data_IF_315907813636
#
_entry.id   IF_315907813636
#
_cell.length_a   1.000
_cell.length_b   1.000
_cell.length_c   1.000
_cell.angle_alpha   90.00
_cell.angle_beta   90.00
_cell.angle_gamma   90.00
#
_symmetry.space_group_name_H-M   'P 1'
#
loop_
_entity.id
_entity.type
_entity.pdbx_description
1 polymer ?
#
# COMPACT_ATOMS: atom_id res chain seq x y z
N UNK A 1 -9.48 -4.10 -24.35
CA UNK A 1 -10.29 -2.69 -24.06
C UNK A 1 -9.48 -1.78 -23.98
N UNK A 2 -9.48 -1.04 -24.68
CA UNK A 2 -9.19 0.29 -25.36
C UNK A 2 -10.21 1.52 -24.53
N UNK A 3 -9.91 1.87 -23.28
CA UNK A 3 -10.38 3.55 -22.76
C UNK A 3 -10.53 4.06 -23.46
N UNK A 4 -11.40 5.24 -24.26
CA UNK A 4 -11.80 6.18 -25.29
C UNK A 4 -11.81 7.65 -23.84
N UNK A 5 -11.57 8.28 -24.45
CA UNK A 5 -11.36 9.78 -23.36
C UNK A 5 -10.63 10.03 -21.96
N UNK A 6 -9.92 8.84 -21.81
CA UNK A 6 -9.22 8.55 -20.49
C UNK A 6 -7.97 9.14 -20.43
N UNK A 7 -7.26 9.47 -19.18
CA UNK A 7 -5.99 9.48 -19.17
C UNK A 7 -5.35 8.37 -18.03
N UNK A 8 -4.69 7.45 -18.66
CA UNK A 8 -3.97 7.00 -17.31
C UNK A 8 -3.36 7.86 -16.17
N UNK A 9 -3.42 7.91 -15.17
CA UNK A 9 -2.77 7.84 -13.88
C UNK A 9 -1.85 7.13 -12.97
N UNK A 10 -0.85 6.98 -12.89
CA UNK A 10 -0.35 5.97 -12.10
C UNK A 10 -0.72 5.61 -10.81
N UNK A 11 -1.04 4.47 -10.59
CA UNK A 11 -2.17 3.75 -9.46
C UNK A 11 -0.85 4.28 -8.12
N UNK A 12 0.29 4.20 -8.17
CA UNK A 12 1.37 4.77 -7.10
C UNK A 12 0.76 6.22 -6.20
N UNK A 13 0.49 7.00 -7.51
CA UNK A 13 0.15 8.21 -6.82
C UNK A 13 -1.41 8.10 -6.03
N UNK A 14 -2.20 7.32 -6.38
CA UNK A 14 -3.49 7.26 -5.58
C UNK A 14 -3.13 6.56 -4.20
N UNK A 15 -2.27 5.25 -4.45
CA UNK A 15 -2.23 4.49 -3.27
C UNK A 15 -1.12 5.09 -1.83
N UNK A 16 -0.08 5.80 -2.26
CA UNK A 16 0.25 6.10 -1.62
C UNK A 16 0.75 8.12 -1.18
N UNK A 17 0.44 8.71 -2.59
CA UNK A 17 1.05 9.84 -2.73
C UNK A 17 -0.28 11.31 -2.82
N UNK A 18 -1.26 10.79 -2.68
CA UNK A 18 -2.83 11.27 -2.69
C UNK A 18 -2.88 11.81 -1.57
N UNK A 19 -2.49 11.07 -0.77
CA UNK A 19 -3.18 11.67 1.00
C UNK A 19 -1.81 12.80 1.34
N UNK A 20 -0.68 12.93 1.42
CA UNK A 20 0.38 13.52 1.49
C UNK A 20 0.63 14.90 0.97
N UNK A 21 -0.33 15.04 -0.59
CA UNK A 21 -0.15 16.29 -1.12
C UNK A 21 -1.37 17.10 -0.77
N UNK A 22 -1.15 18.61 -0.91
CA UNK A 22 -2.72 19.52 -0.94
C UNK A 22 -3.05 19.66 -2.36
N UNK A 23 -4.37 19.56 -2.20
CA UNK A 23 -5.52 19.83 -3.12
C UNK A 23 -4.83 20.56 -4.50
N UNK A 24 -3.91 21.55 -4.24
CA UNK A 24 -3.28 21.97 -5.20
C UNK A 24 -2.43 21.53 -6.17
N UNK A 25 -1.67 20.90 -5.53
CA UNK A 25 -0.75 20.00 -6.12
C UNK A 25 -1.09 18.87 -6.78
N UNK A 26 -1.95 17.79 -6.51
CA UNK A 26 -2.94 17.09 -6.79
C UNK A 26 -3.38 17.50 -8.14
N UNK A 27 -4.01 18.44 -8.10
CA UNK A 27 -4.61 19.00 -9.62
C UNK A 27 -3.41 19.45 -10.66
N UNK A 28 -2.33 20.06 -10.06
CA UNK A 28 -1.40 20.34 -10.75
C UNK A 28 -0.92 19.02 -11.46
N UNK A 29 -0.55 18.03 -11.05
CA UNK A 29 0.16 16.89 -10.88
C UNK A 29 -0.95 16.19 -12.45
N UNK A 30 -2.12 15.62 -11.53
CA UNK A 30 -3.29 15.67 -12.67
C UNK A 30 -3.10 16.49 -14.26
N UNK A 31 -3.11 18.39 -14.10
CA UNK A 31 -3.12 18.20 -15.45
C UNK A 31 -1.43 18.37 -16.28
N UNK A 32 -0.50 17.87 -15.48
CA UNK A 32 0.98 17.65 -15.92
C UNK A 32 0.93 15.97 -16.74
N UNK A 33 0.09 15.32 -16.10
CA UNK A 33 -0.21 13.73 -16.25
C UNK A 33 -1.05 13.66 -17.77
N UNK A 34 -2.41 14.60 -17.51
CA UNK A 34 -2.69 14.61 -18.59
C UNK A 34 -2.46 15.49 -19.87
N UNK A 35 -1.45 16.30 -20.04
CA UNK A 35 -0.64 16.74 -21.16
C UNK A 35 0.20 15.59 -21.22
N UNK A 36 1.18 15.24 -20.70
CA UNK A 36 2.12 14.01 -20.98
C UNK A 36 1.44 12.92 -21.43
N UNK A 37 0.42 11.76 -20.54
CA UNK A 37 0.22 10.70 -20.77
C UNK A 37 -1.19 10.46 -21.39
N UNK A 38 -1.71 11.58 -21.50
CA UNK A 38 -3.36 11.84 -22.18
C UNK A 38 -3.32 12.41 -23.64
N UNK A 39 -1.66 11.91 -24.22
CA UNK A 39 -1.44 12.22 -25.55
C UNK A 39 -0.94 11.31 -26.25
N UNK A 40 -0.93 10.47 -27.17
CA UNK A 40 -0.20 9.93 -28.26
C UNK A 40 0.02 9.96 -29.35
N UNK A 41 1.47 9.70 -29.70
CA UNK A 41 1.91 9.62 -31.33
C UNK A 41 1.46 9.00 -32.17
N UNK A 42 1.23 8.70 -33.45
CA UNK A 42 1.01 7.72 -34.55
C UNK A 42 1.08 6.25 -34.20
N UNK A 43 2.49 6.27 -33.62
CA UNK A 43 3.08 5.05 -32.79
C UNK A 43 2.32 4.69 -31.65
N UNK A 44 1.67 5.19 -31.11
CA UNK A 44 0.55 5.17 -29.61
C UNK A 44 1.78 5.33 -28.39
N UNK A 45 3.06 5.64 -28.81
CA UNK A 45 3.99 6.34 -27.58
C UNK A 45 3.75 7.51 -26.72
N UNK A 46 3.98 7.91 -25.55
CA UNK A 46 3.53 8.98 -24.65
C UNK A 46 4.40 9.80 -24.66
N UNK A 47 4.05 11.52 -24.57
CA UNK A 47 5.16 12.03 -24.57
C UNK A 47 6.16 11.78 -22.75
N UNK A 48 7.76 11.81 -23.19
CA UNK A 48 8.00 11.99 -22.07
C UNK A 48 8.44 13.16 -21.16
N UNK A 49 8.41 14.43 -21.86
CA UNK A 49 8.13 15.81 -21.39
C UNK A 49 7.32 16.84 -21.92
N UNK A 50 6.88 17.33 -21.56
CA UNK A 50 6.18 18.36 -22.38
C UNK A 50 6.11 20.02 -21.88
N UNK A 51 5.82 21.14 -22.53
CA UNK A 51 5.79 22.20 -22.25
C UNK A 51 4.57 23.05 -21.79
N UNK A 52 4.46 23.26 -20.95
CA UNK A 52 3.16 23.68 -20.35
C UNK A 52 3.00 25.40 -19.57
N UNK A 53 2.71 25.47 -19.90
CA UNK A 53 2.72 26.95 -19.73
C UNK A 53 1.72 27.60 -18.78
N UNK A 54 2.25 28.62 -17.97
CA UNK A 54 1.00 28.91 -16.42
C UNK A 54 -0.73 28.84 -16.55
N UNK A 55 -0.89 29.81 -18.08
CA UNK A 55 -1.79 29.94 -18.03
C UNK A 55 -3.27 28.46 -18.46
N UNK A 56 -1.90 27.63 -18.89
CA UNK A 56 -2.99 25.73 -18.63
C UNK A 56 -2.93 25.66 -17.75
N UNK A 57 -2.79 25.81 -16.25
CA UNK A 57 -3.35 25.76 -14.73
C UNK A 57 -4.28 26.69 -14.50
N UNK A 58 -4.15 27.55 -14.94
CA UNK A 58 -5.64 28.76 -14.77
C UNK A 58 -7.02 27.99 -15.23
N UNK A 59 -7.01 26.78 -16.35
CA UNK A 59 -7.75 25.84 -16.28
C UNK A 59 -8.15 24.87 -15.76
N UNK A 60 -7.11 24.40 -14.73
CA UNK A 60 -7.40 23.81 -13.60
C UNK A 60 -8.66 24.16 -12.37
N UNK A 61 -8.40 25.94 -12.71
CA UNK A 61 -9.11 26.60 -11.62
C UNK A 61 -8.44 26.75 -10.20
N UNK A 62 -6.95 26.95 -10.49
CA UNK A 62 -5.83 27.47 -9.57
C UNK A 62 -5.33 28.55 -9.49
N UNK A 63 -4.98 29.57 -8.73
CA UNK A 63 -4.27 30.84 -8.61
C UNK A 63 -3.03 30.59 -9.00
N UNK A 64 -2.06 31.84 -9.94
CA UNK A 64 -0.95 31.32 -9.56
C UNK A 64 -0.24 31.02 -8.35
N UNK A 65 -0.58 31.57 -6.89
CA UNK A 65 0.31 31.39 -6.17
C UNK A 65 0.46 29.98 -5.47
N UNK A 66 -0.84 29.21 -5.60
CA UNK A 66 -1.26 27.31 -5.60
C UNK A 66 -0.78 26.72 -6.73
N UNK A 67 -0.43 27.39 -8.02
CA UNK A 67 0.37 26.75 -9.00
C UNK A 67 1.46 26.25 -8.74
N UNK A 68 2.62 27.51 -8.34
CA UNK A 68 3.84 27.83 -8.02
C UNK A 68 4.31 27.11 -6.86
N UNK A 69 3.56 27.16 -5.62
CA UNK A 69 3.14 26.14 -4.50
C UNK A 69 3.31 24.18 -4.95
N UNK A 70 2.17 24.09 -5.21
CA UNK A 70 1.88 22.96 -5.63
C UNK A 70 3.14 22.24 -6.90
N UNK A 71 3.55 22.98 -7.36
CA UNK A 71 4.96 22.41 -8.61
C UNK A 71 6.05 22.22 -7.30
N UNK A 72 6.31 23.07 -6.60
CA UNK A 72 7.09 23.17 -5.42
C UNK A 72 7.06 21.65 -4.49
N UNK A 73 5.51 21.62 -4.16
CA UNK A 73 5.24 20.49 -3.42
C UNK A 73 5.85 19.38 -4.24
N UNK A 74 5.42 19.02 -5.70
CA UNK A 74 5.70 17.59 -6.40
C UNK A 74 7.38 17.53 -6.60
N UNK A 75 8.01 18.57 -6.86
CA UNK A 75 9.37 18.70 -6.49
C UNK A 75 9.96 18.17 -4.99
N UNK A 76 9.69 18.66 -4.34
CA UNK A 76 9.63 18.25 -2.85
C UNK A 76 9.47 16.72 -2.96
N UNK A 77 8.19 16.13 -3.15
CA UNK A 77 8.07 14.56 -2.89
C UNK A 77 8.75 13.80 -4.08
N UNK A 78 9.41 14.70 -5.27
CA UNK A 78 10.48 13.98 -6.13
C UNK A 78 9.06 13.24 -7.49
N UNK A 79 7.93 13.75 -7.47
CA UNK A 79 6.99 12.84 -8.37
C UNK A 79 7.08 13.43 -9.95
N UNK A 80 7.86 15.06 -9.91
CA UNK A 80 8.17 15.46 -11.12
C UNK A 80 9.48 15.47 -11.24
N UNK A 81 9.61 16.08 -12.40
CA UNK A 81 11.16 17.06 -13.27
C UNK A 81 10.95 18.21 -13.92
N UNK A 82 11.14 19.11 -13.63
CA UNK A 82 11.09 20.52 -13.88
C UNK A 82 12.23 20.97 -15.16
N UNK A 83 12.49 21.20 -16.09
CA UNK A 83 13.71 21.27 -16.92
C UNK A 83 13.60 22.72 -17.63
N UNK A 84 14.62 23.44 -18.52
CA UNK A 84 14.56 24.79 -19.15
C UNK A 84 14.49 23.59 -20.68
N UNK A 85 14.27 24.36 -21.69
CA UNK A 85 14.80 23.97 -23.11
C UNK A 85 15.75 23.30 -23.27
N UNK A 86 17.26 23.95 -22.37
CA UNK A 86 18.63 23.06 -22.62
C UNK A 86 18.64 22.24 -21.43
N UNK A 87 17.56 21.29 -21.22
CA UNK A 87 17.44 20.61 -20.05
C UNK A 87 18.46 20.53 -18.49
N UNK A 88 18.75 22.02 -18.53
CA UNK A 88 19.29 22.96 -17.02
C UNK A 88 17.73 21.87 -16.22
N UNK A 89 18.03 21.92 -15.17
CA UNK A 89 17.25 21.97 -13.50
C UNK A 89 16.81 22.87 -13.14
N UNK A 90 15.39 23.31 -12.85
CA UNK A 90 14.51 24.18 -12.68
C UNK A 90 13.92 24.10 -11.18
N UNK A 91 14.55 23.13 -10.87
CA UNK A 91 14.39 23.17 -9.23
C UNK A 91 13.87 24.46 -7.96
N UNK A 92 14.74 25.89 -8.41
CA UNK A 92 14.25 26.91 -7.73
C UNK A 92 13.04 27.66 -8.22
N UNK A 93 12.61 28.00 -7.63
CA UNK A 93 10.93 29.05 -8.14
C UNK A 93 11.91 30.32 -8.69
N UNK A 94 13.23 30.99 -8.24
CA UNK A 94 13.62 32.22 -9.59
C UNK A 94 13.59 32.08 -10.40
N UNK A 95 14.78 30.69 -10.72
CA UNK A 95 15.34 30.23 -12.07
C UNK A 95 13.77 30.29 -12.74
N UNK A 96 12.93 29.40 -12.25
CA UNK A 96 11.60 29.26 -13.05
C UNK A 96 10.81 30.09 -13.59
N UNK A 97 10.67 31.30 -12.77
CA UNK A 97 10.16 32.42 -12.90
C UNK A 97 11.24 33.26 -14.10
N UNK A 98 12.30 32.67 -14.66
CA UNK A 98 13.44 33.80 -15.28
C UNK A 98 13.20 32.79 -16.53
N UNK A 99 12.93 31.23 -16.61
CA UNK A 99 12.73 30.77 -18.21
C UNK A 99 11.42 31.07 -18.77
N UNK A 100 11.99 31.10 -20.11
CA UNK A 100 11.05 31.11 -21.15
C UNK A 100 10.16 30.34 -21.47
N UNK A 101 10.58 28.96 -21.28
CA UNK A 101 9.80 27.66 -21.09
C UNK A 101 10.10 26.56 -20.07
N UNK A 102 8.53 26.33 -19.45
CA UNK A 102 9.04 25.73 -18.46
C UNK A 102 8.54 24.24 -18.74
N UNK A 103 9.45 22.74 -19.09
CA UNK A 103 9.03 22.10 -19.07
C UNK A 103 9.03 20.83 -18.06
N UNK A 104 7.73 20.05 -18.44
CA UNK A 104 7.92 18.77 -17.11
C UNK A 104 7.75 17.48 -17.62
N UNK A 105 8.44 16.91 -16.40
CA UNK A 105 8.56 15.13 -16.85
C UNK A 105 8.20 14.31 -15.31
N UNK A 106 7.76 13.35 -15.76
CA UNK A 106 7.50 12.56 -14.79
C UNK A 106 8.78 11.64 -14.13
N UNK A 107 8.78 11.52 -13.02
CA UNK A 107 9.18 11.12 -12.21
C UNK A 107 8.66 9.28 -12.18
N UNK A 108 8.45 8.66 -12.12
CA UNK A 108 7.80 7.44 -12.04
C UNK A 108 8.57 6.00 -12.32
N UNK A 109 8.66 6.00 -10.95
CA UNK A 109 8.87 4.89 -10.32
C UNK A 109 8.15 3.57 -10.47
N UNK A 110 7.83 2.83 -12.07
CA UNK A 110 7.44 2.13 -12.14
C UNK A 110 7.76 0.66 -11.53
N UNK A 111 7.52 0.36 -9.90
CA UNK A 111 7.37 -1.15 -9.64
C UNK A 111 5.97 -1.69 -10.37
N UNK A 112 6.33 -2.57 -11.02
CA UNK A 112 5.59 -3.43 -11.70
C UNK A 112 4.96 -4.29 -10.40
N UNK A 113 3.79 -3.87 -10.10
CA UNK A 113 2.78 -4.69 -9.05
C UNK A 113 1.87 -5.58 -9.77
N UNK A 114 2.49 -6.81 -10.19
CA UNK A 114 2.20 -7.99 -10.52
C UNK A 114 1.10 -8.11 -9.45
N UNK A 115 -0.39 -8.75 -10.42
CA UNK A 115 -1.68 -9.02 -9.62
C UNK A 115 -1.08 -10.38 -8.59
N UNK A 116 -0.24 -10.83 -9.05
CA UNK A 116 0.29 -12.57 -7.88
C UNK A 116 0.06 -12.32 -6.39
N UNK A 117 0.50 -11.00 -6.43
CA UNK A 117 0.53 -11.02 -4.52
C UNK A 117 -0.81 -9.92 -4.23
N UNK A 118 -1.64 -10.27 -4.45
CA UNK A 118 -2.75 -9.94 -3.60
C UNK A 118 -2.78 -10.67 -1.78
N UNK A 119 -3.57 -9.54 -0.74
CA UNK A 119 -3.28 -9.78 0.61
C UNK A 119 -4.48 -11.35 1.07
N UNK A 120 -5.02 -11.83 -0.37
CA UNK A 120 -5.06 -13.05 -0.19
C UNK A 120 -4.15 -14.10 0.16
N UNK A 121 -3.54 -13.81 -0.92
CA UNK A 121 -1.89 -14.73 -1.30
C UNK A 121 -0.96 -14.36 -0.23
N UNK A 122 -1.09 -13.31 0.86
CA UNK A 122 0.06 -13.37 2.07
C UNK A 122 0.28 -14.29 2.70
N UNK A 123 1.29 -15.16 3.05
CA UNK A 123 1.46 -16.38 3.79
C UNK A 123 1.29 -15.62 5.19
N UNK A 124 -0.10 -16.49 5.55
CA UNK A 124 -0.25 -16.05 6.96
C UNK A 124 0.89 -16.30 8.06
N UNK A 125 1.48 -15.90 8.28
CA UNK A 125 2.65 -16.20 9.72
C UNK A 125 1.80 -17.20 10.19
N UNK A 126 2.71 -18.34 10.63
CA UNK A 126 2.01 -19.81 11.31
C UNK A 126 1.68 -19.03 12.94
N UNK A 127 0.88 -19.05 13.18
CA UNK A 127 -0.11 -19.20 15.03
C UNK A 127 1.00 -19.97 15.44
N UNK A 128 2.33 -19.54 16.03
CA UNK A 128 3.07 -20.04 17.36
C UNK A 128 1.62 -20.44 18.70
N UNK A 129 1.32 -21.39 18.35
CA UNK A 129 0.28 -22.34 19.52
C UNK A 129 1.22 -22.66 20.31
N UNK A 130 1.18 -22.26 21.72
CA UNK A 130 1.91 -22.70 22.87
C UNK A 130 1.50 -24.18 23.06
N UNK A 131 2.41 -24.78 23.33
CA UNK A 131 2.52 -26.32 23.67
C UNK A 131 1.83 -26.47 24.78
N UNK A 132 0.34 -26.77 24.37
CA UNK A 132 -0.29 -27.54 25.67
C UNK A 132 0.68 -28.86 26.33
N UNK A 133 0.99 -28.53 27.49
CA UNK A 133 1.17 -29.68 28.74
C UNK A 133 0.73 -31.11 28.03
N UNK A 134 0.78 -31.99 27.28
CA UNK A 134 0.43 -33.51 27.44
C UNK A 134 0.31 -33.93 28.65
N UNK A 135 -1.06 -34.02 28.68
CA UNK A 135 -1.33 -34.71 30.16
C UNK A 135 -1.94 -36.11 29.65
N UNK A 136 -0.32 -36.53 29.85
CA UNK A 136 -0.61 -38.19 29.76
C UNK A 136 -1.87 -39.01 29.90
N UNK A 137 -2.95 -39.18 29.74
CA UNK A 137 -3.73 -39.87 30.43
C UNK A 137 -3.03 -41.28 29.58
N UNK A 138 -3.71 -42.08 30.83
CA UNK A 138 -3.04 -43.92 30.13
C UNK A 138 -4.36 -44.28 29.15
N UNK A 139 -4.12 -44.51 27.87
CA UNK A 139 -4.66 -44.88 26.87
C UNK A 139 -5.67 -46.24 26.77
N UNK A 140 -6.68 -46.23 27.40
CA UNK A 140 -7.06 -47.69 27.54
C UNK A 140 -7.28 -48.52 26.31
N UNK A 141 -6.55 -49.41 25.83
CA UNK A 141 -6.92 -50.25 24.49
C UNK A 141 -8.44 -50.92 24.73
N UNK A 142 -9.19 -51.20 23.76
CA UNK A 142 -10.45 -51.30 23.89
C UNK A 142 -10.85 -52.68 23.89
N UNK A 143 -9.92 -53.68 23.91
CA UNK A 143 -10.04 -55.07 24.44
C UNK A 143 -10.12 -54.69 26.21
N UNK A 144 -9.23 -54.01 26.90
CA UNK A 144 -9.45 -53.76 28.32
C UNK A 144 -10.08 -53.43 29.00
N UNK A 145 -11.16 -53.29 28.49
CA UNK A 145 -12.39 -52.29 29.16
C UNK A 145 -12.95 -53.12 30.28
N UNK A 146 -12.48 -52.59 31.62
CA UNK A 146 -12.62 -53.32 32.77
C UNK A 146 -14.22 -53.03 33.10
N UNK A 147 -14.80 -54.00 33.75
CA UNK A 147 -16.24 -53.67 33.65
C UNK A 147 -16.72 -52.61 34.60
N UNK A 148 -17.93 -51.95 34.28
CA UNK A 148 -18.42 -51.04 34.75
C UNK A 148 -18.55 -51.01 36.65
N UNK A 149 -18.75 -52.45 36.94
CA UNK A 149 -18.61 -52.43 38.15
C UNK A 149 -17.40 -53.02 39.37
N UNK A 150 -16.34 -53.29 38.70
CA UNK A 150 -14.70 -52.67 38.65
C UNK A 150 -14.68 -51.24 39.10
N UNK A 151 -14.77 -50.85 37.66
CA UNK A 151 -14.57 -48.92 37.88
C UNK A 151 -15.16 -48.34 38.49
N UNK A 152 -16.47 -48.60 39.22
CA UNK A 152 -16.93 -47.40 40.04
C UNK A 152 -16.67 -48.14 41.45
N UNK A 153 -15.56 -49.22 41.60
CA UNK A 153 -15.41 -49.32 43.12
C UNK A 153 -13.79 -49.22 43.26
N UNK A 154 -12.86 -48.73 41.84
CA UNK A 154 -12.05 -48.19 41.76
C UNK A 154 -11.91 -46.60 42.52
N UNK A 155 -13.38 -46.20 41.84
CA UNK A 155 -13.79 -44.31 42.14
C UNK A 155 -13.74 -44.64 43.72
N UNK A 156 -14.93 -45.37 43.70
CA UNK A 156 -14.96 -45.37 45.60
C UNK A 156 -13.30 -45.36 46.58
N UNK A 157 -12.76 -45.94 46.17
CA UNK A 157 -12.05 -46.49 47.14
C UNK A 157 -10.51 -45.27 46.77
N UNK A 158 -10.89 -44.28 45.45
CA UNK A 158 -9.95 -43.47 44.88
C UNK A 158 -10.41 -42.30 45.93
N UNK A 159 -12.23 -41.79 46.08
CA UNK A 159 -12.04 -40.64 46.82
C UNK A 159 -12.33 -40.84 48.53
N UNK A 160 -12.27 -42.35 48.77
CA UNK A 160 -12.46 -42.74 50.44
C UNK A 160 -10.54 -42.55 50.35
N UNK A 161 -9.41 -42.64 49.83
CA UNK A 161 -8.38 -41.92 49.87
C UNK A 161 -8.01 -40.83 50.03
N UNK A 162 -8.77 -39.94 49.32
CA UNK A 162 -8.78 -38.47 49.29
C UNK A 162 -9.50 -38.05 50.19
N UNK A 163 -10.33 -38.64 50.78
CA UNK A 163 -11.33 -38.07 52.22
C UNK A 163 -10.33 -38.40 53.07
N UNK A 164 -9.66 -39.65 53.03
CA UNK A 164 -8.78 -40.13 54.34
C UNK A 164 -7.68 -38.80 54.28
N UNK A 165 -7.21 -38.45 52.80
CA UNK A 165 -5.88 -37.40 52.95
C UNK A 165 -6.31 -36.01 53.69
N UNK A 166 -7.67 -35.94 53.27
CA UNK A 166 -8.21 -34.53 53.97
C UNK A 166 -8.63 -34.37 55.17
N UNK A 167 -9.41 -35.09 56.00
CA UNK A 167 -9.44 -35.56 57.22
C UNK A 167 -8.13 -36.04 57.75
N UNK A 168 -7.04 -36.19 57.43
CA UNK A 168 -5.71 -36.57 58.29
C UNK A 168 -5.15 -34.74 58.23
N UNK A 169 -5.43 -33.70 57.66
CA UNK A 169 -5.06 -32.45 57.89
C UNK A 169 -5.54 -31.53 58.45
#
# INVERSE_FOLDING_TARGET
MKLNNTTPVPNVFFDAQIGNLSGSAIRVYLKIVRNLLGWRDENGNVKKKDWIAHSQFEKAGLSNRSVTNGIQELLNENLIQVTDYLNNDLADPFQRKKAKRVYYALLLENQKKTTFYNEKTKEIPPQELRSTKEISLPKYTANERVPDSFRIEQIKRQQERMQIQRDNW
#
